data_IF_014013482653
#
_entry.id   IF_014013482653
#
_cell.length_a   1.000
_cell.length_b   1.000
_cell.length_c   1.000
_cell.angle_alpha   90.00
_cell.angle_beta   90.00
_cell.angle_gamma   90.00
#
_symmetry.space_group_name_H-M   'P 1'
#
loop_
_entity.id
_entity.type
_entity.pdbx_description
1 polymer ?
#
# COMPACT_ATOMS: atom_id res chain seq x y z
N UNK A 1 10.14 -0.62 2.97
CA UNK A 1 8.60 -0.19 3.52
C UNK A 1 8.43 -1.13 4.45
N UNK A 2 7.40 -0.81 5.65
CA UNK A 2 7.07 -1.77 6.30
C UNK A 2 5.89 -1.80 6.23
N UNK A 3 4.97 -2.93 6.42
CA UNK A 3 3.90 -3.33 6.06
C UNK A 3 3.68 -3.52 7.70
N UNK A 4 2.23 -3.38 8.35
CA UNK A 4 2.00 -3.57 10.14
C UNK A 4 0.15 -3.74 9.87
N UNK A 5 0.20 -5.12 9.99
CA UNK A 5 -1.34 -5.18 10.23
C UNK A 5 -1.79 -5.32 11.62
N UNK A 6 -2.75 -4.23 12.12
CA UNK A 6 -2.54 -4.76 13.41
C UNK A 6 -4.49 -4.57 13.76
N UNK A 7 -5.01 -5.23 14.62
CA UNK A 7 -6.41 -5.49 15.36
C UNK A 7 -6.72 -4.43 16.46
N UNK A 8 -7.74 -3.52 15.90
CA UNK A 8 -7.98 -2.58 17.17
C UNK A 8 -8.69 -2.69 18.00
N UNK A 9 -8.12 -3.28 19.47
CA UNK A 9 -9.14 -3.86 20.14
C UNK A 9 -10.52 -3.03 21.08
N UNK A 10 -10.25 -1.45 20.92
CA UNK A 10 -11.34 -0.82 21.49
C UNK A 10 -12.55 -0.18 21.49
N UNK A 11 -13.40 -0.69 19.82
CA UNK A 11 -14.34 -0.20 19.52
C UNK A 11 -15.34 -1.39 18.81
N UNK A 12 -16.52 -1.07 19.21
CA UNK A 12 -18.11 -2.58 19.08
C UNK A 12 -17.90 -1.61 17.22
N UNK A 13 -17.01 -3.18 16.37
CA UNK A 13 -17.60 -3.00 15.56
C UNK A 13 -16.25 -2.11 14.54
N UNK A 14 -15.11 -1.99 14.87
CA UNK A 14 -13.73 -1.64 14.76
C UNK A 14 -12.46 -2.00 14.78
N UNK A 15 -11.51 -2.55 14.04
CA UNK A 15 -11.97 -2.60 12.42
C UNK A 15 -10.27 -2.49 11.89
N UNK A 16 -9.72 -3.50 11.67
CA UNK A 16 -8.68 -3.90 11.36
C UNK A 16 -7.60 -3.09 10.84
N UNK A 17 -6.25 -2.64 11.33
CA UNK A 17 -5.67 -1.22 10.62
C UNK A 17 -4.35 -2.15 9.95
N UNK A 18 -4.10 -1.53 8.41
CA UNK A 18 -2.83 -1.44 7.63
C UNK A 18 -2.25 -0.43 7.96
N UNK A 19 -0.50 -0.41 8.53
CA UNK A 19 0.07 0.64 8.50
C UNK A 19 1.32 0.54 7.28
N UNK A 20 1.55 1.40 6.91
CA UNK A 20 2.72 2.00 6.04
C UNK A 20 3.98 2.84 6.14
N UNK A 21 4.79 2.82 6.95
CA UNK A 21 5.87 3.94 6.93
C UNK A 21 5.11 5.14 7.81
N UNK A 22 3.86 5.45 8.07
CA UNK A 22 3.56 6.52 8.78
C UNK A 22 2.59 6.58 8.59
N UNK A 23 1.61 6.16 7.38
CA UNK A 23 -0.02 6.07 6.69
C UNK A 23 -0.30 4.76 7.73
N UNK A 24 -1.98 4.87 8.10
CA UNK A 24 -2.59 4.38 8.43
C UNK A 24 -3.89 4.07 7.53
N UNK A 25 -4.60 2.55 7.23
CA UNK A 25 -5.48 2.41 6.83
C UNK A 25 -6.68 1.66 7.39
N UNK A 26 -7.55 1.87 7.71
CA UNK A 26 -8.54 1.24 8.43
C UNK A 26 -9.58 0.14 7.61
N UNK A 27 -9.75 -0.91 8.42
CA UNK A 27 -11.01 -2.31 7.31
C UNK A 27 -12.01 -2.18 8.18
N UNK A 28 -12.95 -2.87 8.13
CA UNK A 28 -14.49 -3.42 8.30
C UNK A 28 -14.00 -4.94 8.85
N UNK A 29 -12.62 -6.01 8.28
CA UNK A 29 -12.53 -7.07 8.60
C UNK A 29 -10.94 -7.14 8.42
N UNK A 30 -10.90 -8.04 8.94
CA UNK A 30 -9.19 -9.05 8.97
C UNK A 30 -9.15 -9.31 7.14
N UNK A 31 -9.98 -10.08 6.74
CA UNK A 31 -9.70 -10.54 4.91
C UNK A 31 -9.51 -9.27 4.37
N UNK A 32 -10.16 -8.27 4.85
CA UNK A 32 -10.22 -6.66 3.26
C UNK A 32 -8.52 -6.16 4.12
N UNK A 33 -8.22 -5.74 5.19
CA UNK A 33 -7.01 -5.70 5.28
C UNK A 33 -5.48 -6.62 5.05
N UNK A 34 -5.66 -7.73 5.05
CA UNK A 34 -4.73 -9.00 4.59
C UNK A 34 -4.66 -8.68 3.25
N UNK A 35 -6.11 -8.74 2.08
CA UNK A 35 -5.40 -8.33 0.70
C UNK A 35 -5.66 -6.94 -0.02
N UNK A 36 -5.30 -5.70 1.27
CA UNK A 36 -4.97 -4.53 0.79
C UNK A 36 -3.40 -4.83 1.14
N UNK A 37 -3.25 -5.30 2.06
CA UNK A 37 -1.66 -5.46 2.41
C UNK A 37 -0.91 -6.04 1.57
N UNK A 38 -1.19 -7.88 1.24
CA UNK A 38 -0.73 -7.73 0.20
C UNK A 38 -0.57 -7.30 -1.20
N UNK A 39 -1.36 -6.46 -1.75
CA UNK A 39 -1.95 -5.53 -3.01
C UNK A 39 -0.53 -4.54 -2.74
N UNK A 40 -0.52 -4.01 -1.38
CA UNK A 40 0.53 -3.21 -1.13
C UNK A 40 1.80 -3.95 -1.65
N UNK A 41 1.95 -4.81 -0.56
CA UNK A 41 3.24 -5.45 -0.66
C UNK A 41 4.08 -5.73 -2.44
N UNK A 42 2.82 -6.36 -2.92
CA UNK A 42 3.41 -6.83 -4.41
C UNK A 42 3.52 -5.79 -5.14
N UNK A 43 2.83 -4.53 -5.20
CA UNK A 43 2.94 -2.98 -5.47
C UNK A 43 4.55 -2.55 -5.48
N UNK A 44 4.63 -2.54 -4.11
CA UNK A 44 6.21 -1.51 -3.42
C UNK A 44 7.31 -2.80 -3.99
N UNK A 45 7.13 -4.36 -4.36
CA UNK A 45 7.99 -5.50 -5.06
C UNK A 45 8.05 -5.18 -6.56
N UNK A 46 7.23 -4.73 -7.10
CA UNK A 46 7.19 -4.47 -8.67
C UNK A 46 8.47 -3.87 -9.10
N UNK A 47 8.79 -4.61 -10.21
CA UNK A 47 9.58 -4.12 -10.72
C UNK A 47 8.96 -2.67 -11.77
N UNK A 48 9.53 -1.97 -11.06
CA UNK A 48 8.48 -0.01 -11.80
C UNK A 48 9.57 0.05 -12.84
N UNK A 49 9.45 -0.30 -13.95
CA UNK A 49 9.97 0.12 -14.89
C UNK A 49 9.88 2.18 -15.18
N UNK A 50 11.07 2.21 -14.74
CA UNK A 50 11.08 4.01 -15.37
C UNK A 50 10.99 4.08 -16.88
N UNK A 51 10.45 5.48 -17.20
CA UNK A 51 9.80 5.72 -18.22
C UNK A 51 11.64 5.75 -18.62
N UNK A 52 11.96 5.47 -19.76
CA UNK A 52 12.74 5.49 -20.86
C UNK A 52 12.95 6.88 -20.89
N UNK A 53 13.60 7.92 -20.51
CA UNK A 53 13.30 9.27 -21.25
C UNK A 53 14.09 9.34 -22.82
N UNK A 54 12.95 9.17 -23.29
CA UNK A 54 13.15 9.25 -25.02
C UNK A 54 13.16 10.75 -25.06
N UNK A 55 14.53 10.94 -25.29
CA UNK A 55 15.37 12.37 -25.57
C UNK A 55 14.39 13.21 -26.24
N UNK A 56 13.49 14.46 -25.82
CA UNK A 56 13.20 14.96 -26.65
C UNK A 56 13.92 15.56 -27.69
N UNK A 57 13.25 15.50 -29.12
CA UNK A 57 14.16 15.36 -29.89
C UNK A 57 13.74 17.03 -30.27
N UNK A 58 14.32 18.23 -29.99
CA UNK A 58 14.53 19.66 -30.62
C UNK A 58 14.45 19.53 -31.99
N UNK A 59 13.26 19.58 -32.35
CA UNK A 59 13.30 19.91 -33.81
C UNK A 59 13.40 21.78 -33.67
N UNK A 60 14.28 22.28 -33.82
CA UNK A 60 14.59 23.47 -34.35
C UNK A 60 14.08 24.22 -35.94
#
# INVERSE_FOLDING_TARGET
MKILIKALAKSPGNKWQVRLDGDAFTFRSEAEARAFAETLQARIRAPHRFPSSQQRATAG
#
